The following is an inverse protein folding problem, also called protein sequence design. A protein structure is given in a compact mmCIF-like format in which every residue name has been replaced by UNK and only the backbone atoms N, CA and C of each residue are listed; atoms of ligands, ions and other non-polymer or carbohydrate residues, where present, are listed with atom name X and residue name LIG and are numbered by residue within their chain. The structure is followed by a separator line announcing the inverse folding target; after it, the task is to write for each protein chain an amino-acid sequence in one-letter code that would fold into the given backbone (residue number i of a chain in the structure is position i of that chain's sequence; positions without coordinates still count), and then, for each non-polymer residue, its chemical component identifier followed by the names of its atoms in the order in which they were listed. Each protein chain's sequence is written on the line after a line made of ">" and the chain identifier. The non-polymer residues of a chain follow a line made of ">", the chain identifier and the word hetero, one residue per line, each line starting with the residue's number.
data_IF_295678807677
#
_entry.id   IF_295678807677
#
_cell.length_a   1.000
_cell.length_b   1.000
_cell.length_c   1.000
_cell.angle_alpha   90.00
_cell.angle_beta   90.00
_cell.angle_gamma   90.00
#
_symmetry.space_group_name_H-M   'P 1'
#
loop_
_entity.id
_entity.type
_entity.pdbx_description
1 polymer ?
#
# COMPACT_ATOMS: atom_id res chain seq x y z
N UNK A 1 -13.08 -1.20 29.08
CA UNK A 1 -11.73 -2.44 29.26
C UNK A 1 -12.45 -3.37 28.24
N UNK A 2 -11.43 -3.53 27.33
CA UNK A 2 -11.35 -4.41 26.47
C UNK A 2 -11.31 -6.34 26.84
N UNK A 3 -12.35 -6.64 26.50
CA UNK A 3 -11.44 -8.03 26.95
C UNK A 3 -10.73 -8.87 26.25
N UNK A 4 -10.24 -9.53 26.81
CA UNK A 4 -9.13 -10.88 26.05
C UNK A 4 -9.77 -11.51 25.21
N UNK A 5 -10.89 -11.84 25.12
CA UNK A 5 -11.90 -12.35 24.50
C UNK A 5 -11.95 -12.01 22.77
N UNK A 6 -12.42 -10.39 23.32
CA UNK A 6 -12.55 -9.31 22.07
C UNK A 6 -11.34 -9.53 21.45
N UNK A 7 -10.17 -9.56 21.60
CA UNK A 7 -8.99 -9.30 20.94
C UNK A 7 -8.29 -10.37 20.31
N UNK A 8 -8.77 -11.96 21.03
CA UNK A 8 -9.02 -13.46 20.21
C UNK A 8 -9.45 -13.11 19.09
N UNK A 9 -11.17 -12.62 19.23
CA UNK A 9 -11.74 -12.81 18.16
C UNK A 9 -10.98 -11.93 16.98
N UNK A 10 -10.71 -10.62 17.48
CA UNK A 10 -10.46 -9.85 16.38
C UNK A 10 -9.29 -10.22 15.50
N UNK A 11 -8.22 -11.33 16.50
CA UNK A 11 -7.10 -11.79 15.81
C UNK A 11 -7.29 -13.03 15.09
N UNK A 12 -8.62 -14.00 15.37
CA UNK A 12 -9.08 -15.16 14.34
C UNK A 12 -9.71 -14.39 13.26
N UNK A 13 -10.60 -13.19 13.49
CA UNK A 13 -11.01 -12.68 11.90
C UNK A 13 -9.91 -12.04 11.18
N UNK A 14 -9.11 -11.68 11.41
CA UNK A 14 -7.81 -11.05 10.46
C UNK A 14 -6.73 -12.00 10.24
N UNK A 15 -6.63 -13.25 11.16
CA UNK A 15 -6.07 -14.32 10.42
C UNK A 15 -6.65 -14.97 9.56
N UNK A 16 -7.88 -14.85 9.62
CA UNK A 16 -8.89 -15.88 8.36
C UNK A 16 -9.48 -14.95 7.14
N UNK A 17 -9.08 -13.19 7.45
CA UNK A 17 -9.25 -12.78 6.22
C UNK A 17 -7.87 -12.49 5.47
N UNK A 18 -6.93 -12.49 6.41
CA UNK A 18 -5.45 -12.97 5.43
C UNK A 18 -5.23 -14.22 5.80
N UNK A 19 -5.48 -15.08 5.29
CA UNK A 19 -5.25 -16.72 5.13
C UNK A 19 -6.51 -16.87 4.17
N UNK A 20 -7.24 -16.09 4.10
CA UNK A 20 -8.23 -16.74 3.03
C UNK A 20 -7.78 -15.50 1.72
N UNK A 21 -7.66 -14.44 1.97
CA UNK A 21 -6.70 -13.59 0.50
C UNK A 21 -5.15 -14.18 0.53
N UNK A 22 -4.36 -15.28 0.78
CA UNK A 22 -3.59 -16.15 0.75
C UNK A 22 -4.02 -16.92 -0.30
N UNK A 23 -5.18 -17.57 -0.01
CA UNK A 23 -6.16 -18.52 -1.00
C UNK A 23 -6.14 -18.33 -2.13
N UNK A 24 -6.74 -16.56 -1.87
CA UNK A 24 -7.69 -16.19 -3.59
C UNK A 24 -6.72 -15.64 -4.41
N UNK A 25 -4.80 -15.20 -3.49
CA UNK A 25 -3.91 -14.97 -4.45
C UNK A 25 -2.83 -15.44 -5.00
N UNK A 26 -3.13 -16.94 -4.91
CA UNK A 26 -2.58 -18.15 -5.35
C UNK A 26 -1.31 -17.39 -6.64
N UNK A 27 0.04 -17.65 -6.32
CA UNK A 27 1.25 -17.79 -7.34
C UNK A 27 1.07 -16.18 -7.38
N UNK A 28 1.29 -15.57 -7.92
CA UNK A 28 1.56 -14.33 -8.15
C UNK A 28 1.12 -12.93 -7.16
N UNK A 29 0.45 -13.49 -6.29
CA UNK A 29 -0.23 -12.03 -5.26
C UNK A 29 0.65 -12.18 -4.22
N UNK A 30 1.36 -13.46 -3.82
CA UNK A 30 2.27 -13.54 -2.44
C UNK A 30 3.91 -12.96 -2.99
N UNK A 31 3.86 -12.94 -4.52
CA UNK A 31 5.20 -12.69 -4.85
C UNK A 31 5.24 -10.84 -4.60
N UNK A 32 4.36 -10.38 -5.24
CA UNK A 32 4.29 -8.77 -5.10
C UNK A 32 4.25 -8.46 -3.58
N UNK A 33 3.32 -9.15 -2.94
CA UNK A 33 3.33 -8.44 -1.05
C UNK A 33 4.41 -8.48 -0.31
N UNK A 34 5.46 -9.36 -0.92
CA UNK A 34 6.89 -9.80 -0.08
C UNK A 34 7.55 -8.55 -0.63
N UNK A 35 8.01 -8.14 -1.61
CA UNK A 35 8.50 -7.60 -2.05
C UNK A 35 8.50 -5.65 -2.08
N UNK A 36 6.97 -5.31 -1.63
CA UNK A 36 5.92 -4.30 -1.45
C UNK A 36 6.66 -3.52 -0.36
N UNK A 37 6.83 -4.63 0.65
CA UNK A 37 6.49 -4.26 2.23
C UNK A 37 7.66 -3.37 2.63
N UNK A 38 8.66 -2.78 1.68
CA UNK A 38 9.55 -1.39 2.70
C UNK A 38 9.78 -0.51 1.82
N UNK A 39 8.86 0.33 0.63
CA UNK A 39 8.91 0.80 -0.21
C UNK A 39 7.89 2.22 -0.17
N UNK A 40 7.03 2.13 0.19
CA UNK A 40 6.58 3.14 0.32
C UNK A 40 6.38 4.31 1.17
N UNK A 41 7.34 5.51 1.14
CA UNK A 41 7.01 6.68 1.78
C UNK A 41 5.71 7.63 2.05
N UNK A 42 5.73 8.23 2.98
CA UNK A 42 4.57 9.10 3.26
C UNK A 42 3.95 9.91 2.00
N UNK A 43 5.40 10.67 1.52
CA UNK A 43 5.23 11.17 0.48
C UNK A 43 4.45 10.82 -0.88
N UNK A 44 5.28 10.30 -0.79
CA UNK A 44 4.80 8.39 -2.18
C UNK A 44 3.69 7.90 -2.15
N UNK A 45 3.03 7.58 -0.97
CA UNK A 45 1.67 7.38 -0.33
C UNK A 45 0.70 8.48 -0.90
N UNK A 46 1.08 9.75 -0.30
CA UNK A 46 0.40 10.64 -0.78
C UNK A 46 -0.45 10.76 -2.17
N UNK A 47 0.93 10.27 -3.39
CA UNK A 47 0.34 10.22 -4.81
C UNK A 47 0.24 9.19 -5.55
N UNK A 48 0.05 7.98 -4.58
CA UNK A 48 -0.36 6.69 -4.51
C UNK A 48 -1.97 6.44 -4.27
N UNK A 49 -2.44 7.20 -3.23
CA UNK A 49 -3.55 7.84 -3.10
C UNK A 49 -4.14 8.93 -4.42
N UNK A 50 -3.84 9.56 -4.90
CA UNK A 50 -4.41 10.27 -6.08
C UNK A 50 -4.41 8.80 -7.22
N UNK A 51 -3.78 8.80 -7.52
CA UNK A 51 -3.73 7.68 -8.77
C UNK A 51 -4.72 6.46 -8.41
N UNK A 52 -5.06 5.72 -7.44
CA UNK A 52 -5.75 5.12 -6.44
C UNK A 52 -7.26 5.89 -6.71
N UNK A 53 -7.49 6.86 -6.84
CA UNK A 53 -8.96 7.72 -6.45
C UNK A 53 -8.61 7.84 -8.11
N UNK A 54 -7.91 7.93 -8.93
CA UNK A 54 -8.31 8.02 -10.22
C UNK A 54 -8.61 6.84 -11.19
N UNK A 55 -10.09 6.80 -12.25
CA UNK A 55 -10.05 5.84 -13.07
C UNK A 55 -9.78 5.85 -14.27
N UNK A 56 -8.37 7.18 -14.40
CA UNK A 56 -8.22 7.37 -15.75
C UNK A 56 -6.62 7.34 -15.34
N UNK A 57 -5.91 6.94 -16.51
CA UNK A 57 -4.08 7.24 -16.30
C UNK A 57 -3.85 8.64 -16.29
N UNK A 58 -2.92 9.34 -15.57
CA UNK A 58 -2.53 10.59 -14.71
C UNK A 58 -1.07 10.87 -15.36
N UNK A 59 -0.70 12.34 -16.07
CA UNK A 59 0.13 13.30 -16.41
C UNK A 59 0.39 13.50 -14.88
N UNK A 60 1.96 13.60 -14.88
CA UNK A 60 2.38 15.06 -13.85
C UNK A 60 2.01 15.99 -13.35
N UNK A 61 0.87 16.63 -14.61
CA UNK A 61 0.41 17.60 -13.88
C UNK A 61 -0.92 17.41 -13.78
N UNK A 62 -1.92 16.49 -13.46
CA UNK A 62 -2.70 15.66 -13.44
C UNK A 62 -2.59 15.78 -11.77
N UNK A 63 -1.69 14.93 -11.38
CA UNK A 63 -1.17 14.71 -10.07
C UNK A 63 -0.58 16.20 -9.17
N UNK A 64 0.13 17.02 -9.71
CA UNK A 64 -0.01 18.39 -9.20
C UNK A 64 -1.15 18.87 -9.03
N UNK A 65 -2.27 19.10 -10.07
CA UNK A 65 -3.71 19.60 -9.52
C UNK A 65 -4.32 18.77 -8.56
N UNK A 66 -3.94 17.43 -8.47
CA UNK A 66 -5.16 16.69 -7.66
C UNK A 66 -4.08 16.74 -6.06
N UNK A 67 -3.15 16.97 -6.37
CA UNK A 67 -2.78 17.92 -4.90
C UNK A 67 -2.83 18.93 -3.93
N UNK A 68 -4.17 19.05 -3.17
CA UNK A 68 -4.67 19.73 -3.13
C UNK A 68 -3.97 20.08 -1.48
N UNK A 69 -3.18 21.47 -1.40
CA UNK A 69 -3.07 21.98 -0.36
C UNK A 69 -1.04 21.26 0.31
N UNK A 70 -0.64 21.00 -0.92
CA UNK A 70 0.68 20.92 -1.09
C UNK A 70 1.39 21.60 -2.20
N UNK A 71 2.21 21.93 -1.76
CA UNK A 71 3.21 23.62 -2.43
C UNK A 71 4.07 22.67 -3.52
N UNK A 72 3.92 20.75 -3.76
CA UNK A 72 4.84 20.09 -4.32
C UNK A 72 4.94 20.72 -5.74
N UNK A 73 5.81 21.36 -6.30
CA UNK A 73 6.51 21.46 -8.00
C UNK A 73 6.26 19.86 -8.35
N UNK A 74 5.90 20.55 -9.82
CA UNK A 74 5.87 19.20 -10.94
C UNK A 74 7.52 18.12 -10.76
N UNK A 75 8.48 19.33 -10.65
CA UNK A 75 9.70 18.39 -10.45
C UNK A 75 9.96 17.47 -9.24
N UNK A 76 9.17 17.98 -7.73
CA UNK A 76 9.34 17.18 -6.91
C UNK A 76 8.36 16.19 -7.17
N UNK A 77 7.15 16.20 -7.62
CA UNK A 77 6.28 15.06 -8.19
C UNK A 77 6.84 13.91 -9.21
N UNK A 78 7.46 14.67 -10.04
CA UNK A 78 8.21 13.73 -10.77
C UNK A 78 9.21 12.89 -10.22
N UNK A 79 9.79 13.37 -9.38
CA UNK A 79 11.08 12.65 -8.89
C UNK A 79 10.48 11.54 -7.90
N UNK A 80 9.27 11.86 -7.29
CA UNK A 80 8.60 10.47 -6.25
C UNK A 80 7.69 9.44 -7.29
N UNK A 81 7.46 9.73 -8.41
CA UNK A 81 6.91 8.91 -9.42
C UNK A 81 7.89 8.28 -10.41
N UNK A 82 8.84 9.07 -10.54
CA UNK A 82 10.38 7.97 -10.95
C UNK A 82 10.62 6.93 -9.38
N UNK A 83 10.59 7.50 -8.21
CA UNK A 83 11.16 6.32 -7.35
C UNK A 83 10.08 5.01 -7.42
N UNK A 84 8.71 5.56 -7.20
CA UNK A 84 7.75 4.28 -7.61
C UNK A 84 7.80 3.79 -8.53
N UNK A 85 7.73 4.00 -10.10
CA UNK A 85 8.46 3.09 -10.66
C UNK A 85 9.84 2.26 -10.46
N UNK A 86 10.51 3.18 -10.09
CA UNK A 86 11.77 1.92 -9.64
C UNK A 86 11.75 0.68 -8.63
N UNK A 87 10.13 1.25 -7.79
CA UNK A 87 9.80 0.42 -6.79
C UNK A 87 8.53 -1.21 -7.23
N UNK A 88 8.55 -0.60 -8.92
CA UNK A 88 7.73 -1.30 -9.53
C UNK A 88 6.44 -1.50 -8.49
N UNK A 89 5.62 -0.25 -8.12
CA UNK A 89 4.45 -0.57 -7.94
C UNK A 89 3.40 0.92 -8.80
N UNK A 90 3.72 1.71 -9.45
CA UNK A 90 4.01 2.15 -10.50
C UNK A 90 4.02 2.33 -12.20
N UNK A 91 3.86 1.93 -13.09
CA UNK A 91 3.77 2.33 -14.62
C UNK A 91 3.51 3.02 -15.11
N UNK A 92 4.02 3.25 -16.46
CA UNK A 92 4.41 4.29 -17.11
C UNK A 92 3.56 4.20 -18.49
N UNK A 93 2.84 4.79 -19.09
CA UNK A 93 2.64 4.27 -20.84
C UNK A 93 2.88 6.55 -21.26
N UNK A 94 3.65 5.68 -22.41
CA UNK A 94 4.46 6.89 -23.26
C UNK A 94 2.85 7.10 -24.29
N UNK A 95 2.70 8.11 -24.19
CA UNK A 95 1.23 9.06 -25.22
C UNK A 95 1.71 10.19 -25.79
N UNK A 96 2.69 9.72 -27.07
CA UNK A 96 3.55 11.22 -27.72
C UNK A 96 4.32 11.34 -26.99
N UNK A 97 4.76 13.22 -26.50
CA UNK A 97 5.71 13.49 -25.91
C UNK A 97 5.09 13.26 -23.97
N UNK A 98 4.28 12.93 -23.98
CA UNK A 98 3.66 12.24 -22.13
C UNK A 98 3.41 11.27 -21.98
N UNK A 99 3.83 11.52 -20.52
CA UNK A 99 3.60 10.26 -19.64
C UNK A 99 2.82 9.98 -18.86
N UNK A 100 1.92 8.98 -19.10
CA UNK A 100 0.80 8.57 -18.24
C UNK A 100 1.12 7.43 -17.08
N UNK A 101 0.97 7.86 -15.84
CA UNK A 101 1.64 7.33 -14.77
C UNK A 101 -0.13 6.36 -14.12
N UNK A 102 0.16 5.27 -13.64
CA UNK A 102 -1.25 4.57 -13.15
C UNK A 102 -0.53 3.10 -12.62
N UNK A 103 -1.50 3.21 -11.35
CA UNK A 103 -0.82 2.33 -10.28
C UNK A 103 -1.19 0.43 -10.59
N UNK A 104 0.12 -0.42 -10.66
CA UNK A 104 0.17 -1.35 -10.53
C UNK A 104 -0.05 -2.13 -9.66
N UNK A 105 0.38 -1.50 -8.01
CA UNK A 105 -0.41 -2.11 -6.75
C UNK A 105 -1.64 -1.85 -6.63
N UNK A 106 -2.40 -2.74 -6.15
CA UNK A 106 -3.89 -2.15 -5.91
C UNK A 106 -3.77 -1.89 -4.24
N UNK A 107 -4.71 -0.49 -4.06
CA UNK A 107 -4.91 -0.09 -2.78
C UNK A 107 -5.17 -1.29 -1.77
N UNK A 108 -6.18 -2.00 -1.95
CA UNK A 108 -6.57 -3.33 -1.22
C UNK A 108 -5.30 -4.59 -1.31
N UNK A 109 -4.51 -4.31 -2.24
CA UNK A 109 -3.04 -5.47 -1.81
C UNK A 109 -1.98 -4.63 -0.55
N UNK A 110 -2.17 -3.20 -0.85
CA UNK A 110 -1.31 -2.63 0.24
C UNK A 110 -1.43 -2.39 1.87
N UNK A 111 -3.28 -2.14 1.71
CA UNK A 111 -3.66 -1.86 2.58
C UNK A 111 -3.90 -3.45 3.98
N UNK A 112 -3.80 -4.02 2.77
CA UNK A 112 -3.38 -5.33 3.43
C UNK A 112 -2.17 -5.49 3.88
N UNK A 113 -1.34 -5.69 3.39
CA UNK A 113 -0.06 -5.47 3.42
C UNK A 113 0.75 -5.48 4.68
N UNK A 114 0.41 -3.53 4.80
CA UNK A 114 0.19 -2.85 6.14
C UNK A 114 -0.56 -3.33 7.17
N UNK A 115 -1.43 -3.29 7.08
CA UNK A 115 -2.83 -4.69 8.24
C UNK A 115 -1.80 -5.99 8.72
N UNK A 116 -1.21 -6.47 7.58
CA UNK A 116 -0.66 -7.58 7.67
C UNK A 116 0.61 -7.33 9.06
N UNK A 117 1.70 -6.50 8.33
CA UNK A 117 3.01 -5.98 9.02
C UNK A 117 2.62 -5.49 10.47
N UNK A 118 1.40 -4.86 10.77
CA UNK A 118 0.91 -3.86 12.02
C UNK A 118 0.39 -5.49 12.88
N UNK A 119 -0.73 -6.37 12.31
CA UNK A 119 -0.60 -7.28 13.26
C UNK A 119 0.47 -8.30 13.19
N UNK A 120 1.22 -8.13 12.63
CA UNK A 120 2.52 -9.75 12.76
C UNK A 120 3.41 -9.11 14.10
N UNK A 121 3.40 -7.20 13.93
CA UNK A 121 4.08 -6.66 15.42
C UNK A 121 3.16 -6.69 16.50
N UNK A 122 2.21 -6.50 16.83
CA UNK A 122 1.66 -6.68 17.65
C UNK A 122 1.29 -8.23 17.91
N UNK A 123 0.96 -9.29 17.58
CA UNK A 123 0.86 -10.82 17.72
C UNK A 123 2.26 -11.40 18.03
N UNK A 124 3.72 -11.14 17.55
CA UNK A 124 4.90 -11.07 18.14
C UNK A 124 4.78 -10.31 19.55
N UNK A 125 4.11 -8.84 19.91
CA UNK A 125 4.44 -8.85 21.39
C UNK A 125 3.57 -9.12 22.29
N UNK A 126 2.21 -9.05 21.92
CA UNK A 126 1.46 -9.23 22.57
C UNK A 126 1.27 -10.76 23.25
N UNK A 127 1.50 -12.14 22.11
CA UNK A 127 0.85 -12.96 22.42
C UNK A 127 3.11 -13.59 23.63
N UNK A 128 4.04 -13.09 23.34
CA UNK A 128 4.60 -13.41 24.44
C UNK A 128 4.53 -12.67 25.18
N UNK A 129 4.18 -10.94 25.53
CA UNK A 129 3.82 -10.29 26.99
C UNK A 129 2.43 -11.85 27.59
N UNK A 130 1.57 -12.10 26.98
CA UNK A 130 0.94 -13.14 27.35
C UNK A 130 1.05 -14.33 27.80
N UNK A 131 2.17 -14.80 27.20
CA UNK A 131 2.81 -16.50 27.54
C UNK A 131 3.98 -16.27 28.72
N UNK A 132 3.91 -15.03 28.93
CA UNK A 132 5.06 -14.60 29.81
C UNK A 132 4.54 -14.28 31.37
N UNK A 133 3.34 -13.89 31.50
CA UNK A 133 2.39 -13.50 32.58
C UNK A 133 1.87 -14.76 32.94
#
# INVERSE_FOLDING_TARGET
>A
MTNVADYAILIIVATSVITLNKNLMTHKGAFYMSNVKHTITDSEYSIMKILWGSENKMTVSDVVKALDGNDWTPSTVSTFLQRLLKKNVVSCEKKGNTNLYYPILKQNDYDMSETESFLSKIYKGSVKNLVAA
#
